data_IF_736834750643
#
_entry.id   IF_736834750643
#
_cell.length_a   1.000
_cell.length_b   1.000
_cell.length_c   1.000
_cell.angle_alpha   90.00
_cell.angle_beta   90.00
_cell.angle_gamma   90.00
#
_symmetry.space_group_name_H-M   'P 1'
#
loop_
_entity.id
_entity.type
_entity.pdbx_description
1 polymer ?
#
# COMPACT_ATOMS: atom_id res chain seq x y z
N UNK A 1 -40.40 -3.93 -1.54
CA UNK A 1 -39.64 -3.47 -2.81
C UNK A 1 -38.14 -2.76 -2.42
N UNK A 2 -37.27 -3.33 -2.38
CA UNK A 2 -35.87 -3.01 -2.20
C UNK A 2 -35.47 -2.04 -3.16
N UNK A 3 -35.67 -0.95 -3.02
CA UNK A 3 -35.01 0.26 -4.11
C UNK A 3 -33.53 0.17 -3.96
N UNK A 4 -32.96 0.60 -5.46
CA UNK A 4 -31.78 0.58 -6.01
C UNK A 4 -30.67 0.81 -4.78
N UNK A 5 -29.53 0.24 -5.31
CA UNK A 5 -28.46 0.82 -4.07
C UNK A 5 -27.92 1.84 -4.36
N UNK A 6 -28.18 2.54 -3.32
CA UNK A 6 -27.55 4.34 -3.57
C UNK A 6 -26.36 4.37 -2.64
N UNK A 7 -25.01 4.96 -3.46
CA UNK A 7 -23.76 5.00 -2.43
C UNK A 7 -23.49 5.60 -1.40
N UNK A 8 -24.88 6.38 -0.55
CA UNK A 8 -24.75 7.92 0.12
C UNK A 8 -23.92 7.47 0.99
N UNK A 9 -22.80 6.59 1.18
CA UNK A 9 -22.17 6.44 2.50
C UNK A 9 -21.20 7.88 3.29
N UNK A 10 -20.55 7.97 2.14
CA UNK A 10 -19.31 9.15 2.75
C UNK A 10 -19.32 10.38 2.48
N UNK A 11 -20.76 10.55 2.47
CA UNK A 11 -21.22 12.21 2.23
C UNK A 11 -22.24 12.88 2.85
N UNK A 12 -21.38 14.35 3.25
CA UNK A 12 -22.68 15.20 4.40
C UNK A 12 -24.19 15.63 3.36
N UNK A 13 -25.14 14.96 3.47
CA UNK A 13 -26.40 15.51 2.99
C UNK A 13 -26.56 16.70 2.91
N UNK A 14 -25.93 17.25 3.87
CA UNK A 14 -26.24 18.93 4.40
C UNK A 14 -25.44 20.22 2.94
N UNK A 15 -24.32 18.98 2.46
CA UNK A 15 -23.98 19.86 1.32
C UNK A 15 -24.75 19.48 -0.21
N UNK A 16 -25.69 18.64 -0.04
CA UNK A 16 -26.51 17.97 -1.56
C UNK A 16 -27.54 19.41 -1.38
N UNK A 17 -27.92 19.61 -0.85
CA UNK A 17 -29.40 20.47 -0.60
C UNK A 17 -28.53 22.21 -1.22
N UNK A 18 -27.38 22.59 -0.90
CA UNK A 18 -26.75 24.12 -1.21
C UNK A 18 -25.99 23.38 -2.70
N UNK A 19 -26.50 22.80 -3.64
CA UNK A 19 -25.87 22.78 -4.21
C UNK A 19 -27.09 22.16 -5.52
N UNK A 20 -28.42 22.62 -4.81
CA UNK A 20 -30.03 22.47 -5.23
C UNK A 20 -29.93 23.51 -6.39
N UNK A 21 -30.48 23.30 -7.55
CA UNK A 21 -30.87 24.18 -9.28
C UNK A 21 -29.66 24.50 -9.56
N UNK A 22 -28.45 24.10 -8.94
CA UNK A 22 -27.20 24.27 -9.90
C UNK A 22 -27.64 23.12 -11.49
N UNK A 23 -27.30 23.84 -12.34
CA UNK A 23 -26.99 22.72 -13.85
C UNK A 23 -26.19 21.76 -13.76
N UNK A 24 -26.07 20.47 -14.32
CA UNK A 24 -25.33 19.52 -14.51
C UNK A 24 -23.53 20.10 -15.15
N UNK A 25 -23.48 21.45 -16.10
CA UNK A 25 -21.94 21.96 -16.21
C UNK A 25 -21.74 22.81 -15.05
N UNK A 26 -22.15 23.38 -14.29
CA UNK A 26 -22.02 23.77 -13.22
C UNK A 26 -21.17 22.81 -12.24
N UNK A 27 -22.13 22.14 -11.96
CA UNK A 27 -21.82 20.72 -11.13
C UNK A 27 -20.35 20.27 -11.42
N UNK A 28 -19.85 19.95 -12.81
CA UNK A 28 -18.63 19.36 -12.91
C UNK A 28 -17.60 20.63 -12.92
N UNK A 29 -18.28 21.86 -13.08
CA UNK A 29 -16.68 22.26 -12.74
C UNK A 29 -16.64 22.78 -11.44
N UNK A 30 -17.34 22.37 -10.35
CA UNK A 30 -17.29 22.37 -8.76
C UNK A 30 -16.74 21.40 -8.40
N UNK A 31 -16.83 19.58 -8.92
CA UNK A 31 -16.16 18.88 -8.89
C UNK A 31 -15.06 18.93 -9.25
N UNK A 32 -14.20 19.57 -10.60
CA UNK A 32 -12.92 19.91 -11.34
C UNK A 32 -12.10 20.81 -10.31
N UNK A 33 -12.90 21.42 -9.31
CA UNK A 33 -12.52 22.52 -8.64
C UNK A 33 -12.48 21.68 -7.34
N UNK A 34 -12.31 20.82 -6.68
CA UNK A 34 -12.92 19.83 -5.59
C UNK A 34 -11.72 18.62 -6.02
N UNK A 35 -11.73 18.50 -7.06
CA UNK A 35 -10.19 17.13 -7.60
C UNK A 35 -8.99 17.82 -7.38
N UNK A 36 -8.99 19.03 -7.61
CA UNK A 36 -7.74 19.90 -7.59
C UNK A 36 -7.11 20.28 -6.29
N UNK A 37 -7.98 20.17 -5.02
CA UNK A 37 -7.84 20.51 -3.59
C UNK A 37 -7.65 19.08 -2.77
N UNK A 38 -7.85 18.07 -3.35
CA UNK A 38 -8.17 17.03 -2.94
C UNK A 38 -7.24 16.55 -2.61
N UNK A 39 -7.04 16.13 -1.18
CA UNK A 39 -5.88 16.00 0.07
C UNK A 39 -5.37 14.09 -0.20
N UNK A 40 -6.80 13.51 -0.42
CA UNK A 40 -6.30 11.82 -0.57
C UNK A 40 -7.07 11.94 -1.65
N UNK A 41 -6.82 10.74 -1.95
CA UNK A 41 -7.20 9.34 -3.32
C UNK A 41 -6.73 10.98 -4.64
N UNK A 42 -5.87 11.30 -4.82
CA UNK A 42 -5.75 12.26 -5.81
C UNK A 42 -5.80 11.73 -7.28
N UNK A 43 -4.92 10.85 -7.20
CA UNK A 43 -5.38 9.99 -9.29
C UNK A 43 -6.56 9.87 -9.41
N UNK A 44 -7.99 8.59 -8.29
CA UNK A 44 -8.80 8.88 -8.51
C UNK A 44 -9.61 10.05 -8.93
N UNK A 45 -9.79 11.07 -7.78
CA UNK A 45 -10.88 12.39 -7.84
C UNK A 45 -9.73 12.91 -9.56
N UNK A 46 -8.57 12.75 -9.83
CA UNK A 46 -8.34 13.51 -10.90
C UNK A 46 -8.62 12.87 -12.40
N UNK A 47 -9.01 11.39 -12.31
CA UNK A 47 -8.96 10.65 -13.39
C UNK A 47 -10.91 10.97 -13.19
N UNK A 48 -11.62 10.75 -12.34
CA UNK A 48 -12.94 11.05 -12.33
C UNK A 48 -13.44 12.58 -12.84
N UNK A 49 -12.58 13.47 -12.16
CA UNK A 49 -12.79 14.47 -12.82
C UNK A 49 -12.09 15.00 -14.49
N UNK A 50 -11.15 14.60 -15.04
CA UNK A 50 -10.81 14.46 -16.39
C UNK A 50 -12.47 13.98 -16.86
N UNK A 51 -12.88 12.48 -16.50
CA UNK A 51 -13.65 12.26 -17.66
C UNK A 51 -15.12 13.37 -17.28
N UNK A 52 -15.49 13.62 -16.10
CA UNK A 52 -16.39 14.67 -16.31
C UNK A 52 -17.05 15.64 -16.97
N UNK A 53 -15.09 16.12 -17.47
CA UNK A 53 -14.86 17.10 -18.29
C UNK A 53 -15.34 16.87 -20.36
N UNK A 54 -15.46 15.86 -19.98
CA UNK A 54 -15.70 14.92 -21.40
C UNK A 54 -17.14 15.05 -21.61
N UNK A 55 -17.69 14.29 -20.32
CA UNK A 55 -19.48 14.77 -20.14
C UNK A 55 -19.66 16.06 -20.48
N UNK A 56 -19.43 17.12 -19.63
CA UNK A 56 -19.48 18.65 -19.63
C UNK A 56 -19.64 19.35 -21.10
N UNK A 57 -18.31 19.10 -21.80
CA UNK A 57 -18.11 19.06 -23.38
C UNK A 57 -19.58 18.75 -24.17
N UNK A 58 -19.43 17.41 -23.63
CA UNK A 58 -20.86 16.96 -24.73
C UNK A 58 -22.62 17.89 -23.91
N UNK A 59 -22.42 17.82 -22.87
CA UNK A 59 -23.98 18.53 -22.48
C UNK A 59 -23.90 19.97 -23.41
N UNK A 60 -22.93 20.67 -23.01
CA UNK A 60 -23.03 22.05 -23.76
C UNK A 60 -23.05 21.76 -25.12
N UNK A 61 -22.14 21.26 -25.78
CA UNK A 61 -23.00 20.82 -27.05
C UNK A 61 -24.35 20.24 -27.68
N UNK A 62 -24.50 19.63 -26.86
CA UNK A 62 -26.17 19.45 -26.14
C UNK A 62 -26.94 20.13 -26.16
N UNK A 63 -26.49 21.46 -25.93
CA UNK A 63 -27.49 22.58 -25.16
C UNK A 63 -28.72 22.09 -24.24
N UNK A 64 -28.13 21.38 -23.12
CA UNK A 64 -28.49 20.33 -22.27
C UNK A 64 -29.63 21.57 -21.25
N UNK A 65 -29.87 22.52 -21.11
CA UNK A 65 -30.58 23.31 -20.73
C UNK A 65 -32.10 23.52 -21.29
N UNK A 66 -32.12 23.41 -22.97
CA UNK A 66 -32.80 23.44 -23.60
C UNK A 66 -33.67 21.94 -24.19
N UNK A 67 -33.14 20.69 -23.31
CA UNK A 67 -33.32 19.32 -23.64
C UNK A 67 -33.99 19.34 -22.50
N UNK A 68 -34.06 19.86 -21.27
CA UNK A 68 -34.72 19.94 -20.01
C UNK A 68 -36.35 20.26 -19.99
N UNK A 69 -36.58 21.23 -21.27
CA UNK A 69 -38.05 21.60 -21.98
C UNK A 69 -38.97 20.32 -22.15
N UNK A 70 -38.09 19.33 -22.56
CA UNK A 70 -38.95 18.12 -23.30
C UNK A 70 -39.04 16.87 -21.78
N UNK A 71 -40.17 16.75 -22.06
CA UNK A 71 -40.72 15.95 -21.26
C UNK A 71 -39.69 14.37 -20.99
N UNK A 72 -39.57 13.65 -22.55
CA UNK A 72 -38.51 12.85 -22.19
C UNK A 72 -37.27 12.81 -21.81
N UNK A 73 -36.61 14.01 -21.80
CA UNK A 73 -35.31 14.19 -21.59
C UNK A 73 -35.19 14.61 -20.16
N UNK A 74 -35.95 15.77 -19.90
CA UNK A 74 -35.68 16.08 -18.58
C UNK A 74 -35.76 15.06 -17.23
N UNK A 75 -36.00 14.23 -16.82
CA UNK A 75 -36.26 13.23 -15.93
C UNK A 75 -34.85 12.56 -15.99
N UNK A 76 -33.98 12.22 -17.49
CA UNK A 76 -32.85 11.21 -17.23
C UNK A 76 -31.81 12.78 -16.88
N UNK A 77 -32.03 13.72 -17.44
CA UNK A 77 -30.94 14.76 -16.63
C UNK A 77 -31.32 15.39 -15.68
N UNK A 78 -32.17 15.22 -14.97
CA UNK A 78 -32.21 15.67 -13.29
C UNK A 78 -31.76 14.32 -12.89
N UNK A 79 -31.80 13.55 -13.20
CA UNK A 79 -31.02 12.08 -12.39
C UNK A 79 -29.72 12.25 -12.66
N UNK A 80 -29.11 12.74 -13.86
CA UNK A 80 -27.63 13.00 -14.24
C UNK A 80 -27.10 14.09 -12.95
N UNK A 81 -28.29 14.98 -12.73
CA UNK A 81 -27.68 16.29 -12.09
C UNK A 81 -27.62 15.59 -10.66
N UNK A 82 -28.49 14.70 -9.84
CA UNK A 82 -28.44 14.59 -8.78
C UNK A 82 -27.41 13.11 -8.71
N UNK A 83 -26.83 12.44 -9.63
CA UNK A 83 -25.87 11.97 -9.28
C UNK A 83 -24.27 12.48 -9.59
N UNK A 84 -24.39 13.40 -10.19
CA UNK A 84 -23.40 14.68 -10.23
C UNK A 84 -23.16 15.73 -8.49
N UNK A 85 -24.31 15.92 -7.84
CA UNK A 85 -24.58 16.44 -6.33
C UNK A 85 -23.72 15.36 -5.84
N UNK A 86 -23.87 14.03 -5.81
CA UNK A 86 -23.48 13.10 -5.00
C UNK A 86 -21.92 12.72 -5.30
N UNK A 87 -21.68 12.99 -6.53
CA UNK A 87 -20.29 12.96 -7.42
C UNK A 87 -19.49 14.36 -6.28
N UNK A 88 -20.10 15.37 -6.38
CA UNK A 88 -19.25 16.05 -5.69
C UNK A 88 -19.25 15.97 -4.32
N UNK A 89 -19.94 16.07 -3.13
CA UNK A 89 -20.03 15.38 -1.86
C UNK A 89 -18.21 14.31 -1.58
N UNK A 90 -18.90 13.28 -2.90
CA UNK A 90 -17.69 12.01 -2.72
C UNK A 90 -16.02 12.71 -3.03
N UNK A 91 -16.32 13.76 -4.03
CA UNK A 91 -14.74 14.44 -4.54
C UNK A 91 -14.06 15.33 -3.24
N UNK A 92 -15.34 16.47 -2.70
CA UNK A 92 -15.07 17.55 -1.75
C UNK A 92 -14.99 16.30 0.08
N UNK A 93 -15.26 15.45 0.03
CA UNK A 93 -15.00 14.89 0.95
C UNK A 93 -13.70 14.13 1.41
N UNK A 94 -12.55 13.94 -0.24
CA UNK A 94 -11.10 13.73 -0.06
C UNK A 94 -10.59 14.74 0.05
N UNK A 95 -10.97 16.13 0.69
CA UNK A 95 -10.71 17.31 0.74
C UNK A 95 -10.40 17.61 2.34
N UNK A 96 -10.99 17.33 3.25
CA UNK A 96 -11.94 17.83 4.47
C UNK A 96 -11.73 17.38 5.20
N UNK A 97 -11.98 15.73 5.49
CA UNK A 97 -11.84 14.71 6.25
C UNK A 97 -10.79 14.38 7.27
N UNK A 98 -11.11 13.80 7.91
CA UNK A 98 -9.77 13.17 9.19
C UNK A 98 -8.91 12.25 7.95
N UNK A 99 -7.38 12.25 8.14
CA UNK A 99 -6.59 11.21 7.34
C UNK A 99 -6.55 9.49 7.59
N UNK A 100 -7.12 9.81 8.61
CA UNK A 100 -6.96 8.33 9.12
C UNK A 100 -8.49 7.74 8.86
N UNK A 101 -9.53 8.36 8.60
CA UNK A 101 -10.70 8.33 8.42
C UNK A 101 -10.78 7.76 6.97
N UNK A 102 -10.40 8.64 6.08
CA UNK A 102 -10.11 8.40 4.30
C UNK A 102 -8.91 7.26 4.09
N UNK A 103 -7.91 7.13 5.08
CA UNK A 103 -7.17 5.45 4.76
C UNK A 103 -8.53 4.35 5.39
N UNK A 104 -8.65 4.51 6.32
CA UNK A 104 -10.08 3.74 6.40
C UNK A 104 -11.33 2.92 5.35
N UNK A 105 -11.55 4.15 5.01
CA UNK A 105 -12.91 4.07 3.99
C UNK A 105 -11.88 3.92 2.79
N UNK A 106 -10.90 3.81 2.46
CA UNK A 106 -10.02 3.88 1.12
C UNK A 106 -10.45 3.09 0.62
N UNK A 107 -11.30 1.77 0.37
CA UNK A 107 -11.60 0.81 -0.32
C UNK A 107 -13.09 1.63 -1.37
N UNK A 108 -13.78 1.36 0.46
CA UNK A 108 -14.84 2.12 0.06
C UNK A 108 -14.79 3.73 -0.66
N UNK A 109 -14.21 4.21 -0.68
CA UNK A 109 -13.82 5.36 -1.47
C UNK A 109 -13.53 5.18 -2.79
N UNK A 110 -13.25 3.99 -3.25
CA UNK A 110 -12.43 3.80 -4.43
C UNK A 110 -13.76 2.99 -5.16
N UNK A 111 -14.46 2.13 -4.44
CA UNK A 111 -15.69 1.68 -4.91
C UNK A 111 -16.74 2.77 -5.49
N UNK A 112 -16.95 3.87 -4.54
CA UNK A 112 -17.93 4.89 -4.94
C UNK A 112 -17.48 5.93 -5.68
N UNK A 113 -16.30 5.77 -6.26
CA UNK A 113 -16.09 6.55 -7.89
C UNK A 113 -16.39 5.52 -8.88
N UNK A 114 -16.28 4.06 -8.54
CA UNK A 114 -16.74 3.18 -9.91
C UNK A 114 -17.85 3.07 -9.85
N UNK A 115 -18.98 3.30 -8.84
CA UNK A 115 -20.03 2.95 -8.98
C UNK A 115 -20.89 4.67 -9.61
N UNK A 116 -20.16 5.96 -9.14
CA UNK A 116 -20.52 7.10 -9.66
C UNK A 116 -20.50 7.33 -10.86
N UNK A 117 -18.99 6.79 -11.55
CA UNK A 117 -18.61 6.70 -12.60
C UNK A 117 -19.89 5.81 -13.83
N UNK A 118 -19.88 4.82 -13.06
CA UNK A 118 -21.38 3.78 -14.02
C UNK A 118 -22.82 4.16 -13.93
N UNK A 119 -22.91 4.73 -12.51
CA UNK A 119 -24.24 5.80 -12.58
C UNK A 119 -24.21 6.92 -13.78
N UNK A 120 -23.26 7.68 -14.10
CA UNK A 120 -23.49 9.22 -15.02
C UNK A 120 -23.14 8.35 -15.85
N UNK A 121 -22.55 7.47 -16.94
CA UNK A 121 -22.59 7.20 -17.97
C UNK A 121 -23.76 6.45 -18.36
N UNK A 122 -24.85 5.68 -17.41
CA UNK A 122 -26.06 4.81 -17.69
C UNK A 122 -26.86 6.17 -18.31
N UNK A 123 -26.55 7.22 -17.22
CA UNK A 123 -27.81 8.09 -17.93
C UNK A 123 -27.31 8.84 -18.51
N UNK A 124 -26.13 9.39 -19.46
CA UNK A 124 -25.48 9.80 -20.44
C UNK A 124 -25.68 9.24 -22.01
N UNK A 125 -26.29 7.67 -21.76
CA UNK A 125 -26.44 6.30 -22.78
C UNK A 125 -28.24 6.87 -23.50
N UNK A 126 -28.82 7.05 -22.13
CA UNK A 126 -30.36 7.54 -22.17
C UNK A 126 -30.59 8.85 -23.04
N UNK A 127 -30.04 10.10 -22.90
CA UNK A 127 -30.42 11.35 -22.90
C UNK A 127 -30.43 11.41 -24.66
N UNK A 128 -29.01 11.38 -25.08
CA UNK A 128 -29.26 10.66 -26.94
C UNK A 128 -29.99 10.09 -27.62
N UNK A 129 -30.15 8.95 -26.69
CA UNK A 129 -30.92 7.87 -27.42
C UNK A 129 -32.59 9.03 -27.99
N UNK A 130 -33.13 9.63 -27.33
CA UNK A 130 -34.45 10.11 -27.28
C UNK A 130 -34.12 11.39 -28.18
N UNK A 131 -32.91 11.75 -28.85
CA UNK A 131 -32.45 12.85 -29.35
C UNK A 131 -31.67 13.15 -30.74
N UNK A 132 -31.38 11.88 -31.00
CA UNK A 132 -30.26 12.16 -31.89
C UNK A 132 -29.83 10.65 -33.06
N UNK A 133 -30.84 10.57 -34.19
CA UNK A 133 -30.43 9.67 -34.73
C UNK A 133 -29.42 10.37 -36.09
N UNK A 134 -29.27 11.47 -36.15
CA UNK A 134 -28.32 12.03 -37.34
C UNK A 134 -26.84 13.12 -36.83
N UNK A 135 -26.57 13.03 -35.43
CA UNK A 135 -25.92 14.45 -35.74
C UNK A 135 -24.16 13.15 -34.96
N UNK A 136 -23.03 13.30 -35.91
CA UNK A 136 -21.91 12.76 -36.35
C UNK A 136 -21.48 12.44 -34.92
N UNK A 137 -20.80 14.36 -35.35
CA UNK A 137 -20.12 14.95 -33.86
C UNK A 137 -20.31 14.67 -32.58
N UNK A 138 -21.56 14.12 -32.41
CA UNK A 138 -22.58 14.09 -30.76
C UNK A 138 -21.72 12.42 -30.56
N UNK A 139 -22.21 11.48 -32.13
CA UNK A 139 -21.75 10.14 -31.68
C UNK A 139 -20.39 9.79 -31.65
N UNK A 140 -19.40 10.78 -32.25
CA UNK A 140 -18.09 10.55 -32.26
C UNK A 140 -17.76 11.12 -30.38
N UNK A 141 -17.99 12.00 -29.78
CA UNK A 141 -18.02 11.90 -28.61
C UNK A 141 -18.57 11.30 -27.50
N UNK A 142 -19.59 10.59 -27.87
CA UNK A 142 -20.18 9.71 -26.94
C UNK A 142 -19.26 8.09 -26.87
N UNK A 143 -19.03 7.88 -28.13
CA UNK A 143 -17.90 6.81 -28.21
C UNK A 143 -16.41 7.30 -27.52
N UNK A 144 -15.98 8.57 -27.72
CA UNK A 144 -15.02 8.90 -26.72
C UNK A 144 -15.26 8.54 -25.45
N UNK A 145 -16.39 9.31 -24.59
CA UNK A 145 -16.78 9.10 -23.14
C UNK A 145 -16.90 7.29 -23.16
N UNK A 146 -17.64 6.51 -23.89
CA UNK A 146 -17.88 5.44 -23.91
C UNK A 146 -16.50 4.52 -23.39
N UNK A 147 -15.55 5.09 -24.21
CA UNK A 147 -14.30 4.19 -24.55
C UNK A 147 -13.29 4.65 -23.20
N UNK A 148 -13.32 5.92 -22.53
CA UNK A 148 -13.01 6.27 -21.65
C UNK A 148 -12.91 5.57 -19.90
N UNK A 149 -12.41 4.40 -19.87
CA UNK A 149 -12.31 3.29 -19.02
C UNK A 149 -11.08 3.82 -17.62
N UNK A 150 -11.86 4.55 -16.92
CA UNK A 150 -10.95 5.02 -16.05
C UNK A 150 -10.99 3.72 -14.77
N UNK A 151 -9.88 3.70 -14.05
CA UNK A 151 -9.26 2.37 -13.88
C UNK A 151 -9.24 3.50 -12.20
N UNK A 152 -10.08 2.99 -11.46
CA UNK A 152 -9.85 3.79 -10.01
C UNK A 152 -8.92 2.46 -9.21
N UNK A 153 -8.11 3.12 -7.95
CA UNK A 153 -7.48 2.24 -7.07
C UNK A 153 -6.56 2.76 -6.00
N UNK A 154 -6.32 2.12 -4.91
CA UNK A 154 -5.35 2.68 -3.83
C UNK A 154 -4.52 2.82 -4.02
N UNK A 155 -3.84 3.79 -3.90
CA UNK A 155 -2.11 3.81 -4.01
C UNK A 155 -1.44 2.59 -2.79
N UNK A 156 -0.39 1.74 -3.76
CA UNK A 156 0.08 0.94 -2.62
C UNK A 156 0.59 0.93 -1.38
N UNK A 157 1.06 2.26 -0.91
CA UNK A 157 1.62 2.97 0.37
C UNK A 157 0.05 2.72 1.00
N UNK A 158 -1.07 3.47 0.73
CA UNK A 158 -2.46 3.60 1.47
C UNK A 158 -2.98 2.02 1.49
N UNK A 159 -3.21 1.87 0.89
CA UNK A 159 -3.06 0.01 0.87
C UNK A 159 -2.77 -0.72 1.90
N UNK A 160 -1.45 -0.79 1.88
CA UNK A 160 -0.25 -1.23 3.38
C UNK A 160 -0.92 -0.40 4.97
N UNK A 161 -1.34 1.10 4.58
CA UNK A 161 -1.72 1.77 5.92
C UNK A 161 -2.56 1.06 6.18
N UNK A 162 -4.17 1.23 4.96
CA UNK A 162 -5.79 1.08 5.31
C UNK A 162 -5.52 -0.53 5.86
N UNK A 163 -4.45 -1.60 5.51
CA UNK A 163 -4.49 -3.39 5.97
C UNK A 163 -3.86 -3.15 7.64
N UNK A 164 -2.98 -2.28 7.71
CA UNK A 164 -2.35 -2.29 9.14
C UNK A 164 -3.51 -1.56 10.01
N UNK A 165 -4.47 -0.70 9.52
CA UNK A 165 -5.14 -0.14 10.73
C UNK A 165 -6.53 -1.16 11.15
N UNK A 166 -6.62 -1.71 10.05
CA UNK A 166 -8.10 -2.80 9.69
C UNK A 166 -7.68 -3.96 10.71
N UNK A 167 -6.53 -4.33 10.74
CA UNK A 167 -6.73 -5.58 11.02
C UNK A 167 -4.90 -5.41 12.25
N UNK A 168 -5.49 -5.97 13.07
CA UNK A 168 -4.84 -5.72 14.79
C UNK A 168 -3.78 -6.38 14.81
N UNK A 169 -3.52 -7.61 14.48
CA UNK A 169 -2.65 -8.81 14.67
C UNK A 169 -0.94 -8.31 15.01
N UNK A 170 -0.39 -7.26 14.79
CA UNK A 170 0.58 -6.47 15.59
C UNK A 170 0.93 -5.04 15.82
N UNK A 171 1.06 -4.76 16.70
CA UNK A 171 1.02 -3.87 17.73
C UNK A 171 2.20 -2.67 16.90
N UNK A 172 3.40 -3.55 17.00
CA UNK A 172 4.18 -2.57 16.73
C UNK A 172 5.15 -2.00 15.63
N UNK A 173 4.34 -2.98 14.26
CA UNK A 173 4.70 -2.81 13.14
C UNK A 173 3.73 -1.82 12.73
N UNK A 174 2.13 -1.77 13.05
CA UNK A 174 1.19 -0.78 12.68
C UNK A 174 1.51 0.47 13.25
N UNK A 175 2.28 0.49 14.50
CA UNK A 175 2.52 1.89 15.18
C UNK A 175 3.60 2.38 13.97
N UNK A 176 4.61 1.89 13.73
CA UNK A 176 5.73 2.08 12.53
C UNK A 176 5.16 2.89 11.41
N UNK A 177 4.04 2.05 10.62
CA UNK A 177 3.90 2.60 9.56
C UNK A 177 2.92 3.88 9.68
N UNK A 178 1.78 3.78 10.83
CA UNK A 178 0.86 5.07 11.17
C UNK A 178 2.16 6.14 11.63
N UNK A 179 3.30 5.97 11.94
CA UNK A 179 4.29 7.12 12.58
C UNK A 179 4.52 7.58 11.25
N UNK A 180 4.87 6.53 10.43
CA UNK A 180 5.68 6.97 8.68
C UNK A 180 4.40 7.71 7.88
N UNK A 181 3.25 7.39 8.33
CA UNK A 181 2.14 7.81 7.36
C UNK A 181 1.88 9.72 7.38
N UNK A 182 1.45 9.62 9.47
CA UNK A 182 1.54 10.64 9.89
C UNK A 182 2.29 11.43 9.79
N UNK A 183 3.60 11.29 9.62
CA UNK A 183 4.65 11.99 9.73
C UNK A 183 4.77 12.81 8.05
N UNK A 184 4.32 11.85 7.22
CA UNK A 184 4.36 12.62 5.77
C UNK A 184 3.05 13.44 5.38
N UNK A 185 2.15 13.10 5.83
CA UNK A 185 1.07 14.25 5.72
C UNK A 185 0.85 15.30 6.90
N UNK A 186 2.25 15.08 7.71
CA UNK A 186 2.05 16.28 8.84
C UNK A 186 3.52 16.52 8.84
N UNK A 187 4.10 17.00 8.07
CA UNK A 187 5.65 17.38 7.39
C UNK A 187 6.12 17.87 8.75
N UNK A 188 5.37 19.41 9.38
CA UNK A 188 5.71 20.36 10.02
C UNK A 188 5.11 20.06 11.58
N UNK A 189 4.82 18.89 12.13
CA UNK A 189 4.31 18.72 13.59
C UNK A 189 5.27 17.62 14.04
N UNK A 190 4.79 17.33 15.01
CA UNK A 190 5.70 16.67 15.56
C UNK A 190 4.36 15.25 15.47
N UNK A 191 4.85 13.66 15.81
CA UNK A 191 4.23 13.02 15.42
C UNK A 191 2.58 13.14 16.82
N UNK A 192 3.49 13.09 17.92
CA UNK A 192 1.97 13.16 19.02
C UNK A 192 1.07 14.41 18.61
N UNK A 193 1.39 15.69 18.15
CA UNK A 193 0.64 16.36 17.85
C UNK A 193 -0.27 16.14 16.49
N UNK A 194 0.67 15.33 15.84
CA UNK A 194 -0.31 15.15 14.30
C UNK A 194 -1.33 13.98 14.75
N UNK A 195 -1.12 12.94 15.70
CA UNK A 195 -1.63 11.86 15.97
C UNK A 195 -3.14 12.95 17.13
N UNK A 196 -3.10 13.50 17.79
CA UNK A 196 -3.90 14.66 18.12
C UNK A 196 -4.86 14.81 17.65
N UNK A 197 -4.14 15.99 16.89
CA UNK A 197 -5.18 16.23 15.54
C UNK A 197 -6.22 15.48 14.85
N UNK A 198 -5.41 14.31 14.52
CA UNK A 198 -6.49 13.63 13.84
C UNK A 198 -7.00 12.55 14.28
N UNK A 199 -7.23 12.72 15.79
CA UNK A 199 -7.98 11.96 17.15
C UNK A 199 -9.34 12.83 17.04
N UNK A 200 -8.99 14.97 17.30
CA UNK A 200 -9.89 15.52 17.13
C UNK A 200 -10.61 15.75 16.13
N UNK A 201 -10.29 15.61 14.78
CA UNK A 201 -10.95 15.04 13.79
C UNK A 201 -11.79 13.99 13.41
N UNK A 202 -11.20 12.71 14.28
CA UNK A 202 -12.12 11.48 14.00
C UNK A 202 -13.41 11.96 14.82
N UNK A 203 -12.95 12.24 16.49
CA UNK A 203 -14.35 13.02 16.98
C UNK A 203 -15.39 13.36 16.28
N UNK A 204 -15.29 14.36 15.69
CA UNK A 204 -15.82 15.21 14.60
C UNK A 204 -16.86 14.60 13.98
N UNK A 205 -15.92 13.37 12.88
CA UNK A 205 -16.67 12.51 11.85
C UNK A 205 -17.71 11.51 12.43
N UNK A 206 -17.29 11.01 13.87
CA UNK A 206 -18.18 10.22 14.73
C UNK A 206 -19.23 11.10 15.29
N UNK A 207 -19.12 12.54 15.31
CA UNK A 207 -20.30 12.81 16.00
C UNK A 207 -21.21 12.92 14.56
N UNK A 208 -20.64 13.59 13.46
CA UNK A 208 -21.40 13.49 12.04
C UNK A 208 -21.98 12.39 11.58
N UNK A 209 -21.42 11.18 12.11
CA UNK A 209 -22.07 9.68 11.21
C UNK A 209 -23.35 9.52 12.98
N UNK A 210 -23.16 9.93 13.90
CA UNK A 210 -24.12 9.84 15.09
C UNK A 210 -25.23 10.21 14.62
N UNK A 211 -24.90 11.46 13.98
CA UNK A 211 -25.96 12.14 13.29
C UNK A 211 -27.04 11.73 11.65
N UNK A 212 -26.08 11.30 11.10
CA UNK A 212 -26.52 10.71 10.14
C UNK A 212 -27.28 9.37 10.42
N UNK A 213 -26.89 8.26 11.18
CA UNK A 213 -27.56 7.26 12.19
C UNK A 213 -26.92 6.06 11.03
N UNK A 214 -25.58 6.45 10.54
CA UNK A 214 -24.78 5.20 10.38
C UNK A 214 -24.03 4.69 11.42
N UNK A 215 -24.42 3.34 11.54
CA UNK A 215 -23.83 2.64 12.86
C UNK A 215 -22.50 1.47 12.07
N UNK A 216 -22.51 1.55 10.40
CA UNK A 216 -21.46 0.96 10.13
C UNK A 216 -20.02 1.78 10.29
N UNK A 217 -19.98 2.98 10.08
CA UNK A 217 -19.04 4.05 10.40
C UNK A 217 -18.89 4.48 11.72
N UNK A 218 -20.20 4.67 12.42
CA UNK A 218 -19.38 4.58 13.78
C UNK A 218 -18.75 3.55 14.54
N UNK A 219 -18.78 2.52 13.90
CA UNK A 219 -17.81 1.38 14.42
C UNK A 219 -16.58 1.61 14.14
N UNK A 220 -16.30 1.81 12.47
CA UNK A 220 -14.95 2.03 12.09
C UNK A 220 -14.22 3.59 12.47
N UNK A 221 -14.86 4.39 13.06
CA UNK A 221 -14.37 5.55 13.74
C UNK A 221 -13.79 5.31 15.04
N UNK A 222 -14.85 4.68 16.08
CA UNK A 222 -14.60 4.15 17.07
C UNK A 222 -13.16 3.53 17.56
N UNK A 223 -12.77 1.85 16.50
CA UNK A 223 -12.06 1.49 15.99
C UNK A 223 -10.48 2.33 16.15
N UNK A 224 -10.95 3.59 15.27
CA UNK A 224 -9.85 4.49 14.29
C UNK A 224 -9.38 4.95 15.78
N UNK A 225 -10.21 5.29 16.52
CA UNK A 225 -10.02 6.27 17.88
C UNK A 225 -9.25 5.56 19.02
N UNK A 226 -10.03 4.00 19.24
CA UNK A 226 -8.62 3.09 19.66
C UNK A 226 -7.94 3.08 19.26
N UNK A 227 -7.26 2.58 17.81
CA UNK A 227 -6.07 2.30 17.40
C UNK A 227 -4.90 3.71 18.24
N UNK A 228 -5.54 5.34 17.36
CA UNK A 228 -4.71 6.21 17.68
C UNK A 228 -4.51 6.78 18.91
N UNK A 229 -5.20 5.89 20.56
CA UNK A 229 -4.93 5.76 21.88
C UNK A 229 -4.28 5.03 21.74
N UNK A 230 -4.02 3.58 21.54
CA UNK A 230 -2.98 2.45 21.50
C UNK A 230 -1.93 3.25 21.49
N UNK A 231 -1.45 3.50 20.39
CA UNK A 231 -0.11 4.28 19.37
C UNK A 231 0.32 5.12 20.43
N UNK A 232 -0.75 6.49 20.95
CA UNK A 232 -0.52 7.42 22.01
C UNK A 232 0.77 6.78 23.31
N UNK A 233 0.45 5.31 23.39
CA UNK A 233 0.49 5.02 24.80
C UNK A 233 1.70 4.42 24.99
N UNK A 234 2.18 3.90 23.79
CA UNK A 234 3.93 3.02 23.50
C UNK A 234 4.61 4.40 23.15
N UNK A 235 6.15 4.06 24.22
CA UNK A 235 7.26 4.77 24.13
C UNK A 235 7.71 4.84 22.54
N UNK A 236 8.13 5.69 22.66
CA UNK A 236 9.29 6.52 21.03
C UNK A 236 10.37 5.19 21.14
N UNK A 237 10.55 4.33 20.32
CA UNK A 237 12.06 3.72 20.33
C UNK A 237 13.28 4.93 20.40
N UNK A 238 14.03 4.68 21.37
CA UNK A 238 15.36 5.21 21.24
C UNK A 238 16.04 5.10 20.08
N UNK A 239 16.40 5.75 19.58
CA UNK A 239 17.45 5.72 18.24
C UNK A 239 18.80 5.55 19.02
N UNK A 240 18.80 4.30 18.73
CA UNK A 240 20.33 3.83 18.67
C UNK A 240 21.31 3.99 17.77
N UNK A 241 21.32 5.71 17.97
CA UNK A 241 22.55 6.67 17.01
C UNK A 241 23.48 5.27 16.97
N UNK A 242 24.05 4.26 16.71
CA UNK A 242 25.15 3.98 15.75
C UNK A 242 26.06 4.58 14.70
N UNK A 243 26.63 5.64 15.20
CA UNK A 243 28.16 6.15 14.66
C UNK A 243 28.79 4.87 14.09
N UNK A 244 27.98 4.94 12.95
CA UNK A 244 29.48 5.15 11.29
C UNK A 244 30.22 6.00 11.03
N UNK A 245 31.42 6.48 11.67
CA UNK A 245 31.78 7.38 10.95
C UNK A 245 32.17 7.24 9.05
N UNK A 246 31.44 7.74 8.41
CA UNK A 246 31.99 8.00 7.78
C UNK A 246 32.93 9.31 6.88
N UNK A 247 34.06 8.54 6.95
CA UNK A 247 35.67 9.58 6.86
C UNK A 247 35.25 10.11 5.05
N UNK A 248 35.45 11.32 5.58
CA UNK A 248 35.24 12.48 4.72
C UNK A 248 36.77 12.50 3.47
N UNK A 249 36.07 12.20 2.06
CA UNK A 249 37.19 12.49 1.15
C UNK A 249 36.85 13.10 -0.38
N UNK A 250 36.50 14.22 0.22
CA UNK A 250 37.11 15.17 -1.27
C UNK A 250 35.99 15.87 -1.96
N UNK A 251 36.01 17.39 -2.55
CA UNK A 251 35.24 18.88 -2.72
C UNK A 251 34.51 19.21 -4.18
N UNK A 252 33.68 19.28 -3.99
CA UNK A 252 33.32 20.26 -5.31
C UNK A 252 32.89 21.29 -4.91
N UNK A 253 33.67 22.30 -5.76
CA UNK A 253 33.53 24.11 -5.21
C UNK A 253 32.10 24.23 -5.62
N UNK A 254 32.27 25.52 -4.95
CA UNK A 254 31.50 27.13 -5.80
C UNK A 254 30.05 27.36 -4.68
N UNK A 255 29.96 28.21 -4.24
CA UNK A 255 29.46 29.65 -4.39
C UNK A 255 29.85 29.90 -3.14
N UNK A 256 30.65 31.08 -3.02
CA UNK A 256 30.81 31.94 -2.05
C UNK A 256 29.59 33.15 -1.71
N UNK A 257 29.30 33.86 -0.95
CA UNK A 257 28.83 35.24 -0.31
C UNK A 257 28.20 35.43 1.09
N UNK A 258 28.58 35.57 2.12
CA UNK A 258 28.83 37.10 2.65
C UNK A 258 28.36 37.01 3.59
N UNK A 259 28.92 37.37 5.13
CA UNK A 259 28.09 37.48 6.91
C UNK A 259 28.13 38.54 6.80
N UNK A 260 27.33 39.28 7.86
CA UNK A 260 27.85 39.70 8.77
C UNK A 260 27.20 38.97 9.84
N UNK A 261 27.33 38.65 11.28
CA UNK A 261 27.02 38.74 12.40
C UNK A 261 27.25 39.97 13.14
N UNK A 262 26.20 40.38 13.96
CA UNK A 262 27.04 40.26 15.73
C UNK A 262 26.34 40.43 16.82
N UNK A 263 27.06 39.24 17.60
CA UNK A 263 26.82 39.61 19.29
C UNK A 263 25.41 39.42 19.88
N UNK A 264 25.38 38.82 20.76
CA UNK A 264 26.42 39.23 22.47
C UNK A 264 25.76 37.95 23.21
N UNK A 265 26.63 37.30 23.94
CA UNK A 265 27.30 37.70 25.44
C UNK A 265 26.23 36.92 26.41
N UNK A 266 25.73 35.91 27.55
CA UNK A 266 27.25 35.57 28.47
C UNK A 266 26.67 35.02 29.47
N UNK A 267 27.36 34.07 30.34
CA UNK A 267 27.38 33.67 31.34
C UNK A 267 26.34 33.01 32.01
N UNK A 268 26.20 31.48 32.85
CA UNK A 268 26.64 31.58 33.78
C UNK A 268 26.86 29.64 34.18
N UNK A 269 28.11 29.45 35.38
CA UNK A 269 28.52 27.87 35.61
C UNK A 269 27.63 27.68 36.55
N UNK A 270 27.47 26.61 37.04
CA UNK A 270 27.43 25.71 37.92
C UNK A 270 28.11 24.12 37.71
N UNK A 271 28.58 23.86 38.37
CA UNK A 271 29.07 22.67 38.56
C UNK A 271 29.13 22.20 40.02
N UNK A 272 28.33 20.66 40.38
CA UNK A 272 28.77 19.63 41.82
C UNK A 272 28.26 19.13 41.32
N UNK A 273 28.78 17.49 41.71
CA UNK A 273 29.69 17.38 42.56
C UNK A 273 29.39 15.97 42.72
N UNK A 274 30.40 14.79 42.11
CA UNK A 274 31.24 13.57 42.76
C UNK A 274 30.29 12.90 43.98
N UNK A 275 30.00 11.22 42.92
CA UNK A 275 30.62 9.78 43.57
C UNK A 275 30.34 8.96 44.50
N UNK A 276 30.18 7.83 44.30
CA UNK A 276 31.28 6.51 44.13
C UNK A 276 30.68 5.73 44.18
N UNK A 277 30.87 4.41 43.28
CA UNK A 277 30.96 2.79 43.63
C UNK A 277 29.42 2.26 44.18
N UNK A 278 29.43 0.99 43.65
CA UNK A 278 30.65 -0.56 43.49
C UNK A 278 29.47 -1.30 42.88
N UNK A 279 30.41 -1.85 42.02
CA UNK A 279 30.30 -3.93 41.33
C UNK A 279 29.18 -4.33 42.69
N UNK A 280 28.52 -5.08 42.58
CA UNK A 280 28.59 -6.72 42.67
C UNK A 280 27.46 -7.74 42.26
N UNK A 281 28.12 -8.73 41.39
CA UNK A 281 27.37 -9.45 40.66
C UNK A 281 26.21 -10.31 41.28
N UNK A 282 25.18 -10.59 40.99
CA UNK A 282 24.04 -11.89 41.77
C UNK A 282 23.36 -12.81 40.56
N UNK A 283 24.20 -13.39 40.41
CA UNK A 283 23.22 -14.70 39.80
C UNK A 283 22.12 -15.28 40.70
N UNK A 284 20.85 -14.90 39.92
CA UNK A 284 19.99 -15.28 40.12
C UNK A 284 19.61 -16.75 38.80
N UNK A 285 19.68 -17.74 39.21
CA UNK A 285 19.35 -19.23 38.37
C UNK A 285 17.56 -18.87 38.74
N UNK A 286 16.76 -19.09 37.90
CA UNK A 286 15.94 -19.44 37.49
C UNK A 286 15.53 -20.04 36.31
N UNK A 287 14.79 -21.15 37.13
CA UNK A 287 14.53 -22.32 35.60
C UNK A 287 14.96 -22.59 33.97
N UNK A 288 15.89 -23.96 33.97
CA UNK A 288 15.32 -25.08 32.64
C UNK A 288 14.03 -25.86 32.65
N UNK A 289 13.23 -25.12 31.52
CA UNK A 289 11.67 -25.43 31.28
C UNK A 289 12.39 -25.76 30.14
N UNK A 290 12.05 -27.15 29.19
CA UNK A 290 12.21 -27.03 27.93
C UNK A 290 11.47 -26.35 27.03
N UNK A 291 11.59 -25.15 26.35
CA UNK A 291 11.04 -24.85 25.08
C UNK A 291 12.30 -25.46 24.11
N UNK A 292 12.18 -26.08 23.11
CA UNK A 292 12.30 -26.82 21.65
C UNK A 292 13.10 -24.66 21.24
N UNK A 293 14.31 -24.49 21.27
CA UNK A 293 14.59 -23.03 20.24
C UNK A 293 14.24 -23.39 18.70
N UNK A 294 13.09 -23.10 18.60
CA UNK A 294 13.88 -22.76 17.01
C UNK A 294 14.32 -21.72 16.79
N UNK A 295 15.59 -21.99 16.13
CA UNK A 295 15.97 -21.49 15.58
C UNK A 295 15.43 -19.75 14.30
N UNK A 296 15.86 -18.89 14.38
CA UNK A 296 15.58 -18.15 13.04
C UNK A 296 16.29 -17.86 12.23
N UNK A 297 15.84 -17.55 10.81
CA UNK A 297 16.19 -17.36 9.32
C UNK A 297 17.93 -16.29 9.65
N UNK A 298 18.84 -16.82 9.63
CA UNK A 298 20.27 -16.89 9.86
C UNK A 298 20.60 -15.29 8.26
N UNK A 299 19.46 -15.68 7.40
CA UNK A 299 19.83 -15.20 6.04
C UNK A 299 18.71 -13.80 5.76
N UNK A 300 18.76 -12.83 5.40
CA UNK A 300 17.51 -11.89 5.14
C UNK A 300 16.96 -12.83 3.61
N UNK A 301 15.62 -12.34 3.64
CA UNK A 301 15.00 -12.55 2.47
C UNK A 301 15.32 -11.52 1.38
N UNK A 302 15.74 -10.38 1.85
CA UNK A 302 16.21 -9.69 0.59
C UNK A 302 17.45 -9.72 0.39
N UNK A 303 18.18 -10.18 1.09
CA UNK A 303 19.96 -10.16 1.30
C UNK A 303 20.25 -10.34 -0.60
N UNK A 304 19.96 -10.81 -1.13
CA UNK A 304 20.12 -11.46 -2.56
C UNK A 304 20.68 -9.97 -3.46
N UNK A 305 20.81 -8.98 -3.00
CA UNK A 305 21.29 -7.53 -3.42
C UNK A 305 23.08 -7.65 -3.11
N UNK A 306 23.33 -8.62 -1.98
CA UNK A 306 24.48 -8.55 -1.58
C UNK A 306 25.72 -9.56 -2.56
N UNK A 307 24.76 -10.40 -3.32
CA UNK A 307 26.00 -10.79 -4.23
C UNK A 307 24.97 -11.45 -5.56
N UNK A 308 24.55 -10.56 -6.50
CA UNK A 308 24.27 -10.28 -7.63
C UNK A 308 24.17 -11.46 -8.52
N UNK A 309 25.53 -11.93 -8.93
CA UNK A 309 25.76 -12.63 -9.59
C UNK A 309 25.13 -14.24 -8.96
N UNK A 310 24.63 -14.81 -8.01
CA UNK A 310 23.85 -15.54 -7.59
C UNK A 310 22.60 -15.45 -7.66
N UNK A 311 21.92 -14.55 -7.36
CA UNK A 311 20.23 -13.54 -7.88
C UNK A 311 20.81 -13.76 -8.89
N UNK A 312 21.47 -13.67 -10.14
CA UNK A 312 21.14 -13.44 -11.32
C UNK A 312 21.22 -14.77 -11.74
N UNK A 313 21.96 -15.94 -11.69
CA UNK A 313 22.38 -17.19 -12.02
C UNK A 313 20.85 -17.78 -11.84
N UNK A 314 19.98 -17.43 -10.31
CA UNK A 314 18.73 -18.35 -10.03
C UNK A 314 17.90 -18.03 -10.76
N UNK A 315 17.61 -16.60 -11.06
CA UNK A 315 16.82 -15.71 -11.71
C UNK A 315 16.76 -16.20 -13.53
N UNK A 316 17.54 -16.83 -13.77
CA UNK A 316 18.39 -17.29 -15.49
C UNK A 316 17.58 -19.10 -15.36
N UNK A 317 18.45 -19.44 -14.20
CA UNK A 317 18.33 -20.73 -13.72
C UNK A 317 17.51 -21.55 -12.74
N UNK A 318 16.60 -21.34 -12.37
CA UNK A 318 16.51 -21.23 -11.45
C UNK A 318 16.38 -23.11 -10.53
N UNK A 319 16.07 -24.09 -11.56
CA UNK A 319 16.66 -25.51 -11.37
C UNK A 319 17.73 -25.77 -11.00
N UNK A 320 18.98 -25.30 -11.25
CA UNK A 320 19.89 -25.55 -10.59
C UNK A 320 20.22 -25.37 -9.10
N UNK A 321 19.71 -23.84 -8.61
CA UNK A 321 19.32 -23.40 -7.06
C UNK A 321 18.88 -24.70 -6.43
N UNK A 322 17.46 -24.82 -7.20
CA UNK A 322 16.24 -25.85 -5.95
C UNK A 322 16.85 -26.78 -6.31
N UNK A 323 17.17 -27.37 -7.31
CA UNK A 323 18.18 -29.18 -7.37
C UNK A 323 18.42 -29.49 -6.34
N UNK A 324 19.80 -28.44 -5.90
CA UNK A 324 20.29 -28.69 -4.90
C UNK A 324 19.76 -28.78 -2.76
N UNK A 325 19.03 -27.55 -3.49
CA UNK A 325 18.04 -27.13 -1.98
C UNK A 325 16.98 -28.37 -1.74
N UNK A 326 15.96 -28.90 -2.99
CA UNK A 326 15.11 -30.07 -2.82
C UNK A 326 16.34 -31.41 -2.45
N UNK A 327 17.74 -31.30 -2.75
CA UNK A 327 18.52 -32.53 -2.44
C UNK A 327 18.67 -32.47 -1.02
N UNK A 328 18.85 -31.71 -0.48
CA UNK A 328 19.42 -31.08 0.95
C UNK A 328 17.74 -31.43 1.55
N UNK A 329 16.81 -30.86 1.76
CA UNK A 329 15.44 -30.67 2.08
C UNK A 329 14.91 -31.81 2.33
N UNK A 330 14.93 -32.80 1.08
CA UNK A 330 14.70 -34.49 1.19
C UNK A 330 15.62 -35.24 1.81
N UNK A 331 16.96 -34.87 2.09
CA UNK A 331 17.88 -35.95 2.74
C UNK A 331 18.24 -36.83 1.47
N UNK A 332 18.37 -36.21 0.42
CA UNK A 332 18.83 -36.60 -0.81
C UNK A 332 17.88 -37.35 -1.67
N UNK A 333 16.37 -38.04 -1.00
CA UNK A 333 15.22 -38.77 -1.63
C UNK A 333 15.07 -38.32 -3.03
N UNK A 334 14.97 -37.02 -3.22
CA UNK A 334 14.61 -36.39 -4.44
C UNK A 334 16.62 -36.19 -5.46
N UNK A 335 16.14 -37.00 -6.42
CA UNK A 335 17.38 -36.69 -7.34
C UNK A 335 17.05 -35.06 -8.04
N UNK A 336 18.57 -35.25 -8.46
CA UNK A 336 18.42 -33.65 -8.98
C UNK A 336 17.58 -33.07 -10.42
N UNK A 337 17.95 -34.39 -11.11
CA UNK A 337 16.69 -34.72 -12.17
C UNK A 337 15.74 -34.64 -12.00
N UNK A 338 14.98 -35.44 -11.35
CA UNK A 338 13.38 -35.46 -10.66
C UNK A 338 13.22 -34.21 -9.60
N UNK A 339 14.07 -33.12 -9.07
CA UNK A 339 14.03 -32.15 -9.05
C UNK A 339 13.68 -30.70 -10.14
N UNK A 340 14.46 -31.04 -11.19
CA UNK A 340 14.54 -30.01 -11.56
C UNK A 340 12.70 -30.74 -13.13
N UNK A 341 12.48 -31.56 -13.28
CA UNK A 341 11.80 -32.41 -13.91
C UNK A 341 10.33 -31.85 -13.24
N UNK A 342 10.18 -31.74 -11.96
CA UNK A 342 9.06 -32.16 -11.30
C UNK A 342 8.66 -30.50 -11.14
N UNK A 343 9.87 -29.31 -11.26
CA UNK A 343 10.04 -27.96 -11.11
C UNK A 343 9.52 -27.65 -12.26
N UNK A 344 9.73 -28.02 -13.23
CA UNK A 344 9.42 -27.60 -14.79
C UNK A 344 7.67 -28.02 -15.06
N UNK A 345 7.60 -29.02 -14.79
CA UNK A 345 5.81 -29.34 -15.03
C UNK A 345 4.89 -28.68 -14.06
N UNK A 346 5.68 -28.31 -12.94
CA UNK A 346 4.89 -27.64 -11.64
C UNK A 346 5.07 -25.95 -12.12
N UNK A 347 5.58 -25.85 -12.91
CA UNK A 347 5.73 -23.99 -13.75
C UNK A 347 4.76 -24.15 -15.21
N UNK A 348 4.34 -25.51 -15.27
CA UNK A 348 4.01 -25.57 -16.93
C UNK A 348 2.35 -25.06 -16.15
N UNK A 349 1.53 -25.79 -14.72
CA UNK A 349 0.63 -25.39 -14.49
C UNK A 349 0.45 -24.57 -13.44
N UNK A 350 1.29 -23.69 -13.51
CA UNK A 350 1.35 -22.39 -12.65
C UNK A 350 1.36 -22.65 -11.30
N UNK A 351 2.12 -23.86 -10.89
CA UNK A 351 1.94 -24.25 -9.19
C UNK A 351 3.53 -24.31 -9.07
N UNK A 352 4.08 -24.23 -9.37
CA UNK A 352 5.88 -23.59 -9.19
C UNK A 352 5.68 -22.97 -7.67
N UNK A 353 5.73 -21.91 -7.46
CA UNK A 353 5.22 -21.34 -6.12
C UNK A 353 4.50 -22.54 -4.95
N UNK A 354 3.83 -23.15 -5.61
CA UNK A 354 3.40 -23.99 -4.58
C UNK A 354 4.11 -25.26 -4.03
N UNK A 355 4.85 -26.05 -5.44
CA UNK A 355 6.06 -26.97 -5.42
C UNK A 355 7.31 -26.44 -4.42
N UNK A 356 7.62 -25.21 -4.68
CA UNK A 356 9.15 -24.59 -4.08
C UNK A 356 8.84 -23.97 -2.14
N UNK A 357 7.55 -23.81 -2.20
CA UNK A 357 7.03 -23.21 -0.70
C UNK A 357 7.11 -25.01 -0.11
N UNK A 358 6.76 -25.96 -0.48
CA UNK A 358 6.50 -27.51 0.19
C UNK A 358 8.20 -27.48 0.26
N UNK A 359 8.92 -27.17 -0.56
CA UNK A 359 10.13 -27.33 0.04
C UNK A 359 10.99 -26.90 1.08
N UNK A 360 10.80 -25.36 0.60
CA UNK A 360 10.99 -24.49 1.78
C UNK A 360 10.63 -24.97 3.49
N UNK A 361 9.41 -25.89 3.34
CA UNK A 361 8.83 -26.11 4.89
C UNK A 361 9.69 -27.28 4.99
N UNK A 362 10.19 -28.32 3.97
CA UNK A 362 10.57 -29.13 4.74
C UNK A 362 12.09 -28.90 4.53
N UNK A 363 12.64 -28.04 4.49
CA UNK A 363 14.28 -27.08 4.61
C UNK A 363 14.11 -26.95 6.10
N UNK A 364 12.80 -25.97 6.45
CA UNK A 364 13.16 -25.46 7.37
C UNK A 364 12.74 -26.33 8.67
N UNK A 365 12.05 -27.48 8.73
CA UNK A 365 11.83 -28.80 9.43
C UNK A 365 13.05 -29.09 9.60
N UNK A 366 13.93 -29.31 8.36
CA UNK A 366 15.15 -29.77 9.04
C UNK A 366 16.06 -28.64 9.47
N UNK A 367 15.89 -27.47 9.62
CA UNK A 367 17.18 -26.97 9.74
C UNK A 367 16.46 -26.27 10.86
N UNK A 368 15.34 -26.84 11.90
CA UNK A 368 14.53 -26.46 13.23
C UNK A 368 14.26 -24.62 12.94
N UNK A 369 14.00 -24.51 12.26
CA UNK A 369 13.77 -22.64 11.81
C UNK A 369 12.17 -22.52 11.50
N UNK A 370 11.96 -21.85 12.42
CA UNK A 370 10.31 -20.81 12.58
C UNK A 370 9.57 -20.50 11.33
N UNK A 371 8.36 -20.60 11.34
CA UNK A 371 7.78 -20.02 10.24
C UNK A 371 6.53 -20.87 10.07
N UNK A 372 5.51 -20.57 9.33
CA UNK A 372 4.03 -20.75 8.87
C UNK A 372 3.83 -21.21 7.17
N UNK A 373 2.88 -22.19 7.30
CA UNK A 373 2.62 -22.58 6.07
C UNK A 373 2.40 -21.16 4.80
N UNK A 374 1.72 -20.40 5.55
CA UNK A 374 0.76 -19.00 4.97
C UNK A 374 2.65 -18.36 4.62
N UNK A 375 3.68 -17.95 5.43
CA UNK A 375 4.50 -17.12 5.11
C UNK A 375 5.50 -18.23 3.95
N UNK A 376 5.98 -19.16 4.12
CA UNK A 376 6.35 -19.84 3.18
C UNK A 376 5.86 -19.99 1.64
N UNK A 377 4.48 -19.75 1.61
CA UNK A 377 3.70 -19.61 0.64
C UNK A 377 3.85 -18.22 -0.13
N UNK A 378 3.87 -16.97 0.92
CA UNK A 378 3.91 -15.58 0.39
C UNK A 378 4.90 -15.11 0.18
N UNK A 379 5.80 -15.90 0.69
CA UNK A 379 7.45 -15.80 0.18
C UNK A 379 7.76 -16.05 -1.21
N UNK A 380 7.30 -17.45 -1.71
CA UNK A 380 7.42 -17.66 -3.06
C UNK A 380 6.77 -16.66 -3.87
N UNK A 381 5.46 -16.44 -3.70
CA UNK A 381 4.57 -15.94 -4.40
C UNK A 381 5.19 -14.44 -4.89
N UNK A 382 5.92 -13.81 -4.02
CA UNK A 382 6.43 -12.27 -3.69
C UNK A 382 7.63 -12.46 -4.59
N UNK A 383 8.49 -13.30 -4.32
CA UNK A 383 9.79 -13.74 -4.99
C UNK A 383 10.36 -14.56 -5.17
N UNK A 384 9.96 -15.87 -5.96
CA UNK A 384 10.50 -17.05 -5.93
C UNK A 384 12.01 -16.79 -6.04
N UNK A 385 12.64 -16.03 -6.93
CA UNK A 385 13.89 -15.97 -7.01
C UNK A 385 14.75 -16.11 -5.93
N UNK A 386 14.33 -14.56 -5.42
CA UNK A 386 14.59 -14.38 -3.75
C UNK A 386 14.43 -15.21 -2.46
N UNK A 387 13.39 -16.05 -2.85
CA UNK A 387 13.42 -16.76 -1.83
C UNK A 387 14.23 -18.26 -2.08
N UNK A 388 14.62 -18.69 -3.24
CA UNK A 388 15.47 -20.04 -3.41
C UNK A 388 16.91 -19.07 -2.78
N UNK A 389 17.47 -18.12 -3.34
CA UNK A 389 18.49 -17.81 -2.72
C UNK A 389 18.86 -17.94 -1.02
N UNK A 390 17.37 -17.36 -0.46
CA UNK A 390 17.80 -17.05 1.04
C UNK A 390 17.49 -18.74 1.49
N UNK A 391 17.17 -19.83 1.02
CA UNK A 391 17.20 -21.15 1.45
C UNK A 391 18.48 -21.82 1.09
N UNK A 392 19.37 -21.37 -0.50
CA UNK A 392 20.58 -21.78 -0.53
C UNK A 392 21.86 -21.52 0.29
N UNK A 393 21.08 -19.69 0.81
CA UNK A 393 22.16 -19.44 1.64
C UNK A 393 22.29 -19.87 2.91
N UNK A 394 21.02 -20.08 3.33
CA UNK A 394 20.86 -20.50 4.68
C UNK A 394 21.59 -22.01 4.78
N UNK A 395 21.54 -22.56 4.18
CA UNK A 395 21.58 -23.90 3.51
C UNK A 395 23.52 -23.75 4.06
N UNK A 396 24.22 -23.10 2.90
CA UNK A 396 25.79 -22.87 3.10
C UNK A 396 26.29 -22.35 4.36
N UNK A 397 25.22 -21.40 5.38
CA UNK A 397 25.82 -20.59 6.54
C UNK A 397 25.81 -21.69 7.66
N UNK A 398 24.80 -22.82 7.16
CA UNK A 398 24.46 -23.93 8.33
C UNK A 398 25.94 -25.02 8.36
N UNK A 399 26.37 -25.01 7.24
CA UNK A 399 27.51 -26.27 6.35
C UNK A 399 27.29 -26.96 6.04
N UNK A 400 26.06 -27.64 5.87
CA UNK A 400 25.20 -28.70 4.77
C UNK A 400 25.91 -28.84 3.57
N UNK A 401 26.78 -28.27 2.96
CA UNK A 401 27.09 -28.61 1.76
C UNK A 401 28.05 -29.89 1.61
N UNK A 402 28.86 -29.95 2.52
CA UNK A 402 29.96 -30.63 2.45
C UNK A 402 29.98 -32.24 2.05
N UNK A 403 28.74 -32.55 1.60
CA UNK A 403 28.35 -33.79 1.51
C UNK A 403 27.85 -34.35 0.35
N UNK A 404 27.57 -32.99 -1.07
CA UNK A 404 27.12 -33.22 -2.45
C UNK A 404 27.25 -32.98 -3.22
N UNK A 405 28.37 -31.94 -2.87
CA UNK A 405 29.78 -31.54 -4.56
C UNK A 405 30.10 -33.24 -4.56
N UNK A 406 29.65 -33.74 -5.22
CA UNK A 406 30.69 -34.94 -6.07
C UNK A 406 31.40 -34.08 -6.75
N UNK A 407 32.84 -34.11 -6.71
CA UNK A 407 33.57 -33.63 -7.96
C UNK A 407 33.36 -33.91 -9.40
N UNK A 408 32.80 -32.67 -9.80
CA UNK A 408 32.64 -32.51 -11.55
C UNK A 408 34.38 -32.80 -11.80
N UNK A 409 34.15 -33.78 -12.26
CA UNK A 409 35.93 -34.75 -13.22
C UNK A 409 35.53 -33.75 -14.28
N UNK A 410 36.87 -33.12 -14.89
CA UNK A 410 37.14 -32.48 -16.13
C UNK A 410 37.24 -33.76 -17.23
N UNK A 411 35.88 -33.41 -17.83
CA UNK A 411 36.36 -34.29 -19.41
C UNK A 411 37.29 -34.70 -19.75
N UNK A 412 37.96 -35.58 -19.78
CA UNK A 412 39.30 -36.03 -20.44
C UNK A 412 39.76 -35.11 -21.52
N UNK A 413 41.01 -34.55 -21.55
CA UNK A 413 41.46 -34.07 -22.77
C UNK A 413 41.53 -34.89 -24.10
N UNK A 414 40.75 -34.03 -24.91
CA UNK A 414 40.88 -34.33 -26.43
C UNK A 414 41.88 -33.93 -26.54
N UNK A 415 42.95 -34.63 -27.20
CA UNK A 415 44.22 -34.21 -27.85
C UNK A 415 43.55 -34.41 -29.19
N UNK A 416 44.07 -33.37 -30.26
CA UNK A 416 43.74 -33.06 -31.16
C UNK A 416 44.93 -33.89 -32.00
N UNK A 417 45.23 -35.27 -32.61
CA UNK A 417 45.91 -35.72 -33.74
C UNK A 417 46.49 -34.33 -34.84
N UNK A 418 47.50 -33.77 -34.73
CA UNK A 418 48.06 -33.33 -35.95
C UNK A 418 47.98 -33.77 -37.25
#
# INVERSE_FOLDING_TARGET
MRTALHWENVGDLANVTQLTGLNAVSLIALIVKAASNARMHKKNCRQFAQHLKLIGNLLEQLKATELKKYPETREPLEQLEDALRRSYVLVDSCQNRSYLYLLAMGWTIVNQFRQAHAEIDRYLKIVPLINLLDNHRVKDRLQAIEKDQREYTLDEEEEKVHDAILHPESSVLNSSMLRKSLSRRYPYLGFEEALQKENEKLQVELHRSRANMDVDQCDVIRHLIEVTENVANIPPERKHFQHSNCEENHPCADCCEEQPSPMDGSYLRKQDGRQDSSISSGRDLISQRGSHRYEEWKTDLFGCCMEPYLCFKTCIYPCGTFSNIAAVASNGKISPEQACNDLMTYSLVFGCCCYTCCMRRKLRKLLNIAGGMCDDFLTHMTCCCCALVQEWREIECRGLDDSHMKKMSPPPSQQMES
#
